data_IF_682410601958
#
_entry.id   IF_682410601958
#
_cell.length_a   1.000
_cell.length_b   1.000
_cell.length_c   1.000
_cell.angle_alpha   90.00
_cell.angle_beta   90.00
_cell.angle_gamma   90.00
#
_symmetry.space_group_name_H-M   'P 1'
#
loop_
_entity.id
_entity.type
_entity.pdbx_description
1 polymer ?
#
# COMPACT_ATOMS: atom_id res chain seq x y z
N UNK A 1 -20.76 -23.66 -20.68
CA UNK A 1 -19.36 -23.14 -20.82
C UNK A 1 -19.04 -22.65 -19.86
N UNK A 2 -17.96 -23.17 -19.55
CA UNK A 2 -18.11 -22.42 -17.96
C UNK A 2 -15.98 -22.41 -17.88
N UNK A 3 -15.48 -21.54 -18.21
CA UNK A 3 -14.07 -20.65 -18.47
C UNK A 3 -12.97 -21.52 -17.73
N UNK A 4 -12.51 -22.44 -18.44
CA UNK A 4 -10.89 -22.76 -18.22
C UNK A 4 -10.03 -21.26 -18.34
N UNK A 5 -9.82 -20.87 -17.09
CA UNK A 5 -8.83 -19.75 -16.95
C UNK A 5 -7.45 -20.68 -16.65
N UNK A 6 -7.07 -21.34 -17.28
CA UNK A 6 -5.69 -22.18 -17.62
C UNK A 6 -5.14 -21.26 -16.79
N UNK A 7 -4.06 -22.24 -15.75
CA UNK A 7 -3.04 -21.61 -15.27
C UNK A 7 -1.81 -20.43 -15.50
N UNK A 8 -2.51 -19.61 -15.04
CA UNK A 8 -1.55 -18.33 -15.10
C UNK A 8 -0.45 -18.90 -13.95
N UNK A 9 0.57 -19.41 -13.99
CA UNK A 9 1.16 -19.71 -12.92
C UNK A 9 1.66 -18.54 -11.91
N UNK A 10 1.26 -18.62 -10.56
CA UNK A 10 1.67 -18.02 -9.35
C UNK A 10 2.97 -17.20 -9.82
N UNK A 11 3.00 -15.42 -10.26
CA UNK A 11 3.77 -15.04 -10.21
C UNK A 11 4.44 -15.01 -8.90
N UNK A 12 5.92 -15.21 -8.63
CA UNK A 12 6.81 -15.56 -7.75
C UNK A 12 6.71 -14.11 -7.15
N UNK A 13 5.40 -13.97 -6.63
CA UNK A 13 5.63 -12.25 -5.76
C UNK A 13 6.23 -12.29 -4.87
N UNK A 14 7.68 -11.94 -4.28
CA UNK A 14 8.13 -12.16 -3.50
C UNK A 14 7.84 -10.45 -2.29
N UNK A 15 8.52 -11.22 -1.06
CA UNK A 15 7.24 -10.20 0.38
C UNK A 15 8.59 -8.84 0.40
N UNK A 16 9.69 -8.29 -0.83
CA UNK A 16 10.15 -7.29 -0.33
C UNK A 16 10.53 -6.52 -1.22
N UNK A 17 9.45 -7.43 -2.61
CA UNK A 17 9.60 -6.15 -3.97
C UNK A 17 7.82 -5.77 -3.99
N UNK A 18 7.96 -4.70 -5.09
CA UNK A 18 6.81 -3.82 -4.83
C UNK A 18 6.01 -3.70 -6.65
N UNK A 19 7.07 -4.35 -7.60
CA UNK A 19 6.75 -3.95 -8.74
C UNK A 19 7.18 -5.49 -9.17
N UNK A 20 6.39 -6.30 -10.13
CA UNK A 20 6.93 -7.42 -10.79
C UNK A 20 6.57 -7.60 -12.72
N UNK A 21 7.21 -7.63 -13.15
CA UNK A 21 7.37 -7.56 -14.88
C UNK A 21 6.79 -8.74 -15.54
N UNK A 22 6.53 -8.56 -16.03
CA UNK A 22 6.38 -9.76 -17.41
C UNK A 22 6.99 -11.01 -17.15
N UNK A 23 8.18 -11.10 -16.92
CA UNK A 23 9.32 -12.19 -16.74
C UNK A 23 9.26 -12.76 -15.70
N UNK A 24 8.32 -11.75 -14.41
CA UNK A 24 8.13 -12.15 -13.19
C UNK A 24 9.79 -12.13 -11.94
N UNK A 25 10.75 -10.91 -12.24
CA UNK A 25 11.73 -10.53 -11.99
C UNK A 25 10.89 -9.30 -10.94
N UNK A 26 11.56 -9.31 -9.70
CA UNK A 26 10.73 -8.16 -8.51
C UNK A 26 11.41 -7.25 -8.72
N UNK A 27 11.14 -5.85 -8.21
CA UNK A 27 11.45 -4.71 -8.25
C UNK A 27 11.43 -3.90 -7.34
N UNK A 28 11.78 -2.76 -6.60
CA UNK A 28 11.43 -1.67 -5.98
C UNK A 28 11.47 -0.34 -6.47
N UNK A 29 10.53 -0.18 -6.96
CA UNK A 29 9.93 0.93 -7.37
C UNK A 29 9.26 2.07 -6.36
N UNK A 30 8.57 1.33 -5.13
CA UNK A 30 7.69 2.47 -4.28
C UNK A 30 8.29 2.60 -3.32
N UNK A 31 8.30 4.18 -2.47
CA UNK A 31 9.43 4.27 -1.42
C UNK A 31 8.40 5.40 -0.44
N UNK A 32 8.39 5.33 0.79
CA UNK A 32 8.15 5.99 1.51
C UNK A 32 9.51 6.74 2.37
N UNK A 33 9.21 8.24 2.04
CA UNK A 33 10.50 8.66 2.94
C UNK A 33 9.95 9.36 4.12
N UNK A 34 10.29 9.05 5.36
CA UNK A 34 9.77 9.47 6.86
C UNK A 34 11.58 10.21 7.59
N UNK A 35 10.76 11.27 7.60
CA UNK A 35 11.80 12.62 8.37
C UNK A 35 12.25 12.08 9.38
N UNK A 36 13.49 12.40 10.00
CA UNK A 36 14.06 11.70 11.55
C UNK A 36 13.53 12.24 12.44
N UNK A 37 12.29 12.97 12.80
CA UNK A 37 11.37 13.42 13.41
C UNK A 37 10.34 12.36 13.72
N UNK A 38 10.06 11.78 12.86
CA UNK A 38 8.76 10.86 12.89
C UNK A 38 9.65 9.56 12.79
N UNK A 39 10.98 8.67 13.35
CA UNK A 39 11.69 7.58 12.93
C UNK A 39 10.78 7.05 14.50
N UNK A 40 10.93 7.63 15.77
CA UNK A 40 10.26 7.07 16.72
C UNK A 40 8.85 6.75 16.58
N UNK A 41 8.33 6.90 15.96
CA UNK A 41 6.90 6.62 15.48
C UNK A 41 6.76 5.40 14.33
N UNK A 42 7.92 4.84 14.25
CA UNK A 42 7.43 3.78 12.90
C UNK A 42 7.87 2.95 13.64
N UNK A 43 6.68 1.90 13.33
CA UNK A 43 6.32 0.19 13.63
C UNK A 43 6.56 -0.19 12.82
N UNK A 44 6.59 -0.41 11.90
CA UNK A 44 6.14 -1.35 10.42
C UNK A 44 6.54 -0.52 9.02
N UNK A 45 7.18 -1.41 8.13
CA UNK A 45 6.70 -1.30 6.90
C UNK A 45 7.04 -2.19 5.97
N UNK A 46 6.10 -2.72 4.50
CA UNK A 46 5.97 -3.87 3.52
C UNK A 46 5.37 -3.60 3.03
N UNK A 47 5.34 -4.48 2.07
CA UNK A 47 4.39 -4.85 0.80
C UNK A 47 3.49 -5.89 1.28
N UNK A 48 2.42 -5.76 0.46
CA UNK A 48 0.93 -6.59 0.74
C UNK A 48 1.17 -7.28 -0.39
N UNK A 49 1.51 -8.55 -0.72
CA UNK A 49 1.40 -8.97 -2.37
C UNK A 49 -0.56 -9.77 -2.56
N UNK A 50 -0.97 -9.36 -1.96
CA UNK A 50 -2.64 -9.98 -2.25
C UNK A 50 -2.80 -9.40 -3.55
N UNK A 51 -3.00 -8.69 -3.87
CA UNK A 51 -3.41 -7.74 -4.94
C UNK A 51 -2.44 -8.44 -6.57
N UNK A 52 -0.92 -8.60 -6.02
CA UNK A 52 -0.38 -9.22 -7.13
C UNK A 52 -0.72 -10.51 -7.36
N UNK A 53 -0.84 -11.50 -6.23
CA UNK A 53 -1.12 -12.89 -6.33
C UNK A 53 -2.54 -13.15 -6.73
N UNK A 54 -3.81 -11.90 -6.58
CA UNK A 54 -5.06 -12.44 -7.38
C UNK A 54 -5.08 -11.71 -8.83
N UNK A 55 -3.47 -11.04 -8.93
CA UNK A 55 -4.16 -10.87 -11.07
C UNK A 55 -4.58 -9.53 -10.78
N UNK A 56 -4.77 -8.21 -9.87
CA UNK A 56 -5.54 -7.49 -9.87
C UNK A 56 -4.68 -5.86 -10.32
N UNK A 57 -2.87 -6.38 -9.80
CA UNK A 57 -2.31 -5.23 -9.73
C UNK A 57 -0.69 -6.06 -10.30
N UNK A 58 -0.16 -5.63 -10.98
CA UNK A 58 1.52 -6.01 -11.15
C UNK A 58 2.44 -5.19 -10.12
N UNK A 59 1.72 -4.42 -9.11
CA UNK A 59 2.26 -3.86 -8.27
C UNK A 59 2.14 -4.53 -6.96
N UNK A 60 2.83 -4.43 -5.78
CA UNK A 60 2.40 -4.89 -4.56
C UNK A 60 1.59 -3.53 -3.75
N UNK A 61 1.36 -3.50 -2.62
CA UNK A 61 0.67 -2.65 -1.78
C UNK A 61 1.33 -2.55 -0.75
N UNK A 62 2.12 -1.03 -0.77
CA UNK A 62 2.86 -0.86 0.21
C UNK A 62 2.03 -0.24 1.35
N UNK A 63 2.68 -0.51 2.36
CA UNK A 63 2.05 -0.65 3.99
C UNK A 63 2.98 0.42 4.53
N UNK A 64 2.43 1.58 5.34
CA UNK A 64 3.04 1.88 6.65
C UNK A 64 2.77 2.18 8.15
N UNK A 65 3.01 1.66 8.94
CA UNK A 65 2.61 1.46 10.11
C UNK A 65 2.97 2.38 11.48
N UNK A 66 2.65 3.28 11.77
CA UNK A 66 2.93 4.70 12.72
C UNK A 66 2.33 4.64 13.78
N UNK A 67 2.76 5.16 15.23
CA UNK A 67 2.11 5.57 16.38
C UNK A 67 1.86 7.44 16.30
N UNK A 68 0.47 7.34 15.74
CA UNK A 68 -0.26 8.87 15.85
C UNK A 68 -0.84 8.95 17.21
N UNK A 69 0.31 10.06 17.78
CA UNK A 69 -0.50 11.02 18.70
C UNK A 69 -1.36 11.45 18.07
N UNK A 70 -2.72 11.57 18.27
CA UNK A 70 -4.05 12.03 18.35
C UNK A 70 -3.78 13.57 19.96
N UNK A 71 -3.23 14.40 19.05
CA UNK A 71 -3.65 15.30 19.81
C UNK A 71 -5.09 16.10 19.37
N UNK A 72 -6.18 15.93 20.74
CA UNK A 72 -7.53 16.31 20.66
C UNK A 72 -7.59 18.25 19.96
N UNK A 73 -7.66 17.84 18.66
CA UNK A 73 -8.22 19.27 18.19
C UNK A 73 -8.92 19.42 17.29
N UNK A 74 -9.69 20.80 18.06
CA UNK A 74 -11.08 21.04 17.85
C UNK A 74 -11.49 20.68 16.29
N UNK A 75 -12.48 20.19 16.40
CA UNK A 75 -12.87 19.08 15.09
C UNK A 75 -13.27 20.77 14.19
N UNK A 76 -12.72 20.65 12.76
CA UNK A 76 -12.73 22.02 12.56
C UNK A 76 -14.36 22.35 11.98
N UNK A 77 -14.95 22.89 12.95
CA UNK A 77 -16.29 23.27 12.12
C UNK A 77 -16.85 23.57 10.82
N UNK A 78 -16.98 22.99 10.60
CA UNK A 78 -17.66 23.37 9.12
C UNK A 78 -18.10 24.93 8.83
N UNK A 79 -17.57 25.69 7.94
CA UNK A 79 -18.06 26.61 8.20
C UNK A 79 -19.63 27.20 7.97
N UNK A 80 -20.48 27.29 8.77
CA UNK A 80 -22.05 27.48 8.67
C UNK A 80 -22.08 27.41 7.14
N UNK A 81 -22.79 27.61 6.47
CA UNK A 81 -23.50 27.40 5.19
C UNK A 81 -24.69 28.61 5.71
N UNK A 82 -24.18 29.92 5.14
CA UNK A 82 -24.89 31.21 5.07
C UNK A 82 -26.40 30.79 4.20
N UNK A 83 -27.53 30.84 4.95
CA UNK A 83 -28.52 31.01 4.46
C UNK A 83 -29.04 32.34 4.42
N UNK A 84 -29.03 32.49 3.21
CA UNK A 84 -29.80 33.88 2.23
C UNK A 84 -30.92 33.94 2.72
#
# INVERSE_FOLDING_TARGET
MASTATGRTSRLCQKTDSWFGLTGDGFRFDHLFVSTRHADRFLACGYHQEACLAGLSDNAVMTLRLVLQSTPGEQGQAPAAGAG
#
